data_IF_546797931895
#
_entry.id   IF_546797931895
#
_cell.length_a   1.000
_cell.length_b   1.000
_cell.length_c   1.000
_cell.angle_alpha   90.00
_cell.angle_beta   90.00
_cell.angle_gamma   90.00
#
_symmetry.space_group_name_H-M   'P 1'
#
loop_
_entity.id
_entity.type
_entity.pdbx_description
1 polymer ?
#
# COMPACT_ATOMS: atom_id res chain seq x y z
N UNK A 1 17.38 -53.47 -41.40
CA UNK A 1 17.03 -51.97 -41.73
C UNK A 1 16.35 -50.98 -40.60
N UNK A 2 17.44 -50.19 -40.28
CA UNK A 2 16.77 -50.19 -38.69
C UNK A 2 16.25 -48.51 -38.60
N UNK A 3 15.26 -47.94 -38.59
CA UNK A 3 14.74 -46.78 -39.32
C UNK A 3 14.64 -45.65 -37.56
N UNK A 4 15.86 -44.94 -37.50
CA UNK A 4 15.79 -43.66 -36.69
C UNK A 4 14.64 -42.71 -36.69
N UNK A 5 14.36 -42.66 -35.39
CA UNK A 5 12.95 -41.75 -35.15
C UNK A 5 14.07 -40.40 -34.35
N UNK A 6 13.98 -39.41 -35.24
CA UNK A 6 14.45 -38.30 -34.61
C UNK A 6 13.06 -37.57 -33.77
N UNK A 7 13.29 -37.61 -32.62
CA UNK A 7 12.41 -36.55 -31.67
C UNK A 7 12.96 -35.08 -31.51
N UNK A 8 11.99 -34.31 -32.44
CA UNK A 8 12.28 -32.94 -32.51
C UNK A 8 11.73 -32.16 -30.85
N UNK A 9 12.86 -31.86 -30.51
CA UNK A 9 12.36 -30.73 -28.98
C UNK A 9 12.27 -29.83 -29.81
N UNK A 10 10.61 -29.01 -29.01
CA UNK A 10 9.77 -27.74 -29.53
C UNK A 10 10.75 -27.39 -28.30
N UNK A 11 11.36 -26.42 -28.27
CA UNK A 11 11.15 -25.47 -26.75
C UNK A 11 10.71 -24.28 -27.27
N UNK A 12 9.76 -24.52 -26.23
CA UNK A 12 8.82 -23.73 -25.87
C UNK A 12 9.10 -22.04 -25.07
N UNK A 13 9.76 -20.98 -26.25
CA UNK A 13 10.21 -19.52 -25.46
C UNK A 13 8.70 -19.25 -24.91
N UNK A 14 8.40 -18.58 -23.80
CA UNK A 14 7.57 -18.43 -23.33
C UNK A 14 7.86 -16.58 -23.61
N UNK A 15 6.56 -16.03 -24.29
CA UNK A 15 7.44 -14.75 -24.05
C UNK A 15 6.96 -13.67 -22.73
N UNK A 16 8.44 -13.27 -22.76
CA UNK A 16 7.80 -12.12 -21.35
C UNK A 16 7.12 -11.20 -21.66
N UNK A 17 5.73 -11.00 -21.51
CA UNK A 17 5.15 -10.35 -21.44
C UNK A 17 5.68 -8.74 -20.57
N UNK A 18 6.51 -7.93 -21.18
CA UNK A 18 6.81 -6.64 -20.62
C UNK A 18 5.38 -6.04 -20.31
N UNK A 19 4.74 -5.95 -18.98
CA UNK A 19 3.66 -5.46 -18.49
C UNK A 19 4.41 -3.49 -18.67
N UNK A 20 3.86 -3.00 -20.12
CA UNK A 20 3.76 -1.92 -19.98
C UNK A 20 2.99 -0.80 -19.27
N UNK A 21 3.72 -0.60 -18.42
CA UNK A 21 3.10 0.72 -17.48
C UNK A 21 2.11 1.81 -18.21
N UNK A 22 1.10 1.83 -18.34
CA UNK A 22 0.18 2.82 -19.45
C UNK A 22 0.54 4.33 -18.32
N UNK A 23 1.23 5.17 -19.24
CA UNK A 23 1.36 6.56 -18.65
C UNK A 23 0.24 7.36 -18.90
N UNK A 24 -0.80 6.74 -19.53
CA UNK A 24 -2.39 7.52 -19.68
C UNK A 24 -3.46 6.89 -18.60
N UNK A 25 -4.12 7.82 -18.22
CA UNK A 25 -5.27 7.31 -17.26
C UNK A 25 -5.46 8.28 -15.92
N UNK A 26 -5.64 7.97 -14.73
CA UNK A 26 -6.24 8.12 -13.88
C UNK A 26 -6.32 7.82 -12.37
N UNK A 27 -5.52 7.81 -11.47
CA UNK A 27 -5.15 7.14 -10.47
C UNK A 27 -6.26 7.86 -9.48
N UNK A 28 -6.84 7.29 -8.30
CA UNK A 28 -7.65 8.05 -7.25
C UNK A 28 -7.55 7.50 -6.07
N UNK A 29 -7.22 8.00 -4.95
CA UNK A 29 -7.72 7.22 -3.46
C UNK A 29 -8.60 8.18 -3.02
N UNK A 30 -9.35 7.50 -2.46
CA UNK A 30 -10.47 7.39 -0.92
C UNK A 30 -9.95 7.09 0.27
N UNK A 31 -9.57 8.39 1.22
CA UNK A 31 -9.36 7.72 2.99
C UNK A 31 -10.28 8.42 3.66
N UNK A 32 -10.64 7.42 4.64
CA UNK A 32 -11.01 7.92 6.51
C UNK A 32 -10.29 7.95 7.43
N UNK A 33 -9.68 8.83 8.02
CA UNK A 33 -8.82 8.88 9.14
C UNK A 33 -9.68 8.59 10.30
N UNK A 34 -9.85 7.05 10.78
CA UNK A 34 -10.08 6.73 11.74
C UNK A 34 -10.27 7.38 13.72
N UNK A 35 -9.46 8.52 13.47
CA UNK A 35 -9.07 8.72 14.98
C UNK A 35 -9.56 10.52 14.66
N UNK A 36 -9.40 11.25 13.47
CA UNK A 36 -9.93 12.41 13.66
C UNK A 36 -11.10 12.58 12.90
N UNK A 37 -11.82 11.32 12.03
CA UNK A 37 -12.91 12.02 11.69
C UNK A 37 -13.01 12.10 10.26
N UNK A 38 -11.57 12.59 9.59
CA UNK A 38 -11.52 13.38 8.35
C UNK A 38 -11.15 12.55 7.03
N UNK A 39 -12.11 13.46 5.98
CA UNK A 39 -11.95 11.91 4.88
C UNK A 39 -11.44 13.20 3.96
N UNK A 40 -10.66 12.21 2.55
CA UNK A 40 -10.17 12.83 1.85
C UNK A 40 -10.06 12.15 0.56
N UNK A 41 -10.52 12.90 -0.66
CA UNK A 41 -10.33 11.67 -1.93
C UNK A 41 -9.79 12.92 -3.26
N UNK A 42 -9.33 12.06 -4.10
CA UNK A 42 -8.76 12.41 -4.86
C UNK A 42 -7.89 11.84 -6.02
N UNK A 43 -7.60 12.58 -7.39
CA UNK A 43 -6.94 12.10 -8.26
C UNK A 43 -5.70 12.48 -7.72
N UNK A 44 -4.52 11.92 -7.60
CA UNK A 44 -3.09 11.42 -7.33
C UNK A 44 -2.32 11.82 -7.93
N UNK A 45 -2.46 11.11 -9.36
CA UNK A 45 -1.94 10.76 -10.32
C UNK A 45 -3.09 10.83 -11.92
N UNK A 46 -1.94 12.17 -12.86
CA UNK A 46 -2.67 11.76 -13.61
C UNK A 46 -1.84 11.95 -15.32
N UNK A 47 -2.20 11.30 -16.26
CA UNK A 47 -1.63 10.98 -17.38
C UNK A 47 -0.22 11.22 -17.35
N UNK A 48 0.58 10.43 -16.17
CA UNK A 48 1.91 9.93 -15.83
C UNK A 48 2.78 11.44 -15.23
N UNK A 49 1.70 12.23 -14.46
CA UNK A 49 2.23 12.89 -13.09
C UNK A 49 1.16 13.14 -12.04
N UNK A 50 2.29 12.96 -11.01
CA UNK A 50 1.84 13.24 -9.80
C UNK A 50 0.86 14.55 -9.28
N UNK A 51 -0.27 14.58 -8.70
CA UNK A 51 -0.99 16.15 -8.30
C UNK A 51 -0.21 16.27 -7.17
N UNK A 52 0.67 17.35 -7.18
CA UNK A 52 1.22 17.84 -5.13
C UNK A 52 0.06 18.26 -4.81
N UNK A 53 -1.23 19.01 -4.88
CA UNK A 53 -2.00 19.27 -4.51
C UNK A 53 -2.61 18.02 -3.79
N UNK A 54 -3.07 17.02 -4.68
CA UNK A 54 -4.24 16.09 -4.03
C UNK A 54 -2.90 14.98 -3.19
N UNK A 55 -1.37 15.23 -3.18
CA UNK A 55 -0.66 14.95 -2.49
C UNK A 55 -0.46 15.37 -0.97
N UNK A 56 -0.65 16.74 -0.69
CA UNK A 56 -0.75 17.82 -0.15
C UNK A 56 -1.90 17.25 1.00
N UNK A 57 -3.24 17.69 0.59
CA UNK A 57 -4.47 16.95 1.43
C UNK A 57 -4.09 15.91 1.93
N UNK A 58 -3.52 14.52 1.37
CA UNK A 58 -3.66 13.10 1.93
C UNK A 58 -2.40 13.69 2.92
N UNK A 59 -1.45 14.25 2.86
CA UNK A 59 -0.28 13.79 3.66
C UNK A 59 -0.87 14.99 4.90
N UNK A 60 -1.54 15.57 4.54
CA UNK A 60 -2.60 16.47 5.78
C UNK A 60 -3.77 15.20 6.48
N UNK A 61 -4.19 14.28 6.51
CA UNK A 61 -5.37 13.33 6.50
C UNK A 61 -4.29 12.58 7.06
N UNK A 62 -3.04 11.85 6.36
CA UNK A 62 -2.48 10.95 6.62
C UNK A 62 -1.17 11.19 8.22
N UNK A 63 -1.24 12.57 8.54
CA UNK A 63 -0.47 12.78 9.88
C UNK A 63 -0.89 12.34 11.08
N UNK A 64 0.09 12.62 11.99
CA UNK A 64 0.40 12.05 13.12
C UNK A 64 -0.57 13.04 13.80
N UNK A 65 -2.00 12.71 13.89
CA UNK A 65 -2.91 12.94 14.50
C UNK A 65 -2.75 13.65 16.40
N UNK A 66 -1.50 12.68 16.87
CA UNK A 66 -1.33 13.08 18.24
C UNK A 66 -0.84 14.23 18.66
N UNK A 67 0.75 14.41 17.12
CA UNK A 67 1.59 15.99 17.63
C UNK A 67 0.94 16.66 16.29
N UNK A 68 -0.19 16.34 15.65
CA UNK A 68 -1.14 17.43 14.72
C UNK A 68 0.58 17.62 13.68
N UNK A 69 1.30 16.49 13.55
CA UNK A 69 2.66 17.24 12.59
C UNK A 69 2.27 15.92 11.34
N UNK A 70 2.51 17.19 10.33
CA UNK A 70 2.31 16.64 8.54
C UNK A 70 3.84 16.14 7.98
N UNK A 71 3.94 14.88 7.12
CA UNK A 71 4.93 14.98 6.53
C UNK A 71 5.11 14.13 5.24
N UNK A 72 5.02 14.68 4.28
CA UNK A 72 5.45 14.35 2.89
C UNK A 72 5.45 12.96 3.13
N UNK A 73 4.03 11.94 2.41
CA UNK A 73 4.16 10.23 2.48
C UNK A 73 4.85 9.74 0.90
N UNK A 74 5.66 8.70 0.96
CA UNK A 74 6.25 8.05 -0.13
C UNK A 74 5.24 8.36 -1.15
N UNK A 75 5.17 8.63 -2.23
CA UNK A 75 4.42 8.44 -3.87
C UNK A 75 4.21 6.82 -4.25
N UNK A 76 4.94 6.37 -3.91
CA UNK A 76 4.99 4.89 -4.20
C UNK A 76 3.89 3.53 -3.16
N UNK A 77 3.47 4.76 -1.84
CA UNK A 77 2.84 3.79 -0.81
C UNK A 77 1.36 4.36 -1.50
N UNK A 78 1.45 5.71 -2.31
CA UNK A 78 -0.33 5.29 -3.05
C UNK A 78 -0.33 4.94 -3.82
N UNK A 79 0.59 4.57 -4.81
CA UNK A 79 1.16 3.80 -6.28
C UNK A 79 0.58 2.13 -5.39
N UNK A 80 1.22 2.17 -4.35
CA UNK A 80 1.07 0.44 -3.71
C UNK A 80 -0.94 0.18 -3.47
N UNK A 81 -1.38 0.96 -2.87
CA UNK A 81 -2.37 1.22 -2.13
C UNK A 81 -3.57 1.60 -3.59
N UNK A 82 -3.47 1.91 -4.91
CA UNK A 82 -4.23 1.97 -6.04
C UNK A 82 -3.72 0.48 -6.73
N UNK A 83 -3.10 -0.14 -6.24
CA UNK A 83 -2.68 -1.33 -6.93
C UNK A 83 -3.36 -2.31 -6.55
N UNK A 84 -3.54 -2.52 -4.86
CA UNK A 84 -4.26 -2.95 -4.18
C UNK A 84 -5.76 -3.30 -4.16
N UNK A 85 -6.60 -1.85 -4.67
CA UNK A 85 -7.75 -1.69 -4.91
C UNK A 85 -8.05 -2.42 -6.27
N UNK A 86 -7.05 -2.58 -7.10
CA UNK A 86 -7.34 -3.00 -8.88
C UNK A 86 -7.26 -4.50 -8.13
N UNK A 87 -6.35 -5.29 -7.37
CA UNK A 87 -6.19 -6.66 -6.80
C UNK A 87 -7.31 -7.12 -6.39
N UNK A 88 -8.10 -5.98 -5.44
CA UNK A 88 -9.34 -6.94 -4.80
C UNK A 88 -10.46 -6.32 -5.77
N UNK A 89 -10.31 -6.10 -6.94
CA UNK A 89 -11.19 -5.59 -7.44
C UNK A 89 -12.70 -4.52 -6.91
N UNK A 90 -11.78 -3.69 -6.33
CA UNK A 90 -13.17 -2.80 -5.45
C UNK A 90 -12.78 -1.20 -6.28
N UNK A 91 -13.62 -0.26 -6.30
CA UNK A 91 -14.03 1.01 -6.87
C UNK A 91 -12.96 1.65 -6.23
N UNK A 92 -12.38 3.18 -7.13
CA UNK A 92 -11.96 4.03 -6.36
C UNK A 92 -12.71 5.20 -5.50
N UNK A 93 -13.78 4.77 -4.82
CA UNK A 93 -14.88 5.23 -4.13
C UNK A 93 -14.60 4.75 -2.54
N UNK A 94 -14.05 3.32 -2.65
CA UNK A 94 -14.13 2.44 -1.60
C UNK A 94 -13.00 3.25 -0.69
N UNK A 95 -13.53 3.53 0.79
CA UNK A 95 -12.51 4.13 1.46
C UNK A 95 -11.56 3.59 2.18
N UNK A 96 -9.95 3.75 2.09
CA UNK A 96 -9.25 3.33 2.68
C UNK A 96 -9.62 3.81 4.32
N UNK A 97 -10.04 2.65 5.09
CA UNK A 97 -9.99 3.56 7.18
C UNK A 97 -8.20 3.01 7.47
N UNK A 98 -8.03 4.27 7.82
CA UNK A 98 -6.31 4.74 7.92
C UNK A 98 -6.61 5.09 9.56
N UNK A 99 -5.93 3.32 9.97
CA UNK A 99 -5.33 3.33 11.76
C UNK A 99 -4.46 4.09 11.57
N UNK A 100 -3.42 4.17 10.91
CA UNK A 100 -2.31 5.16 11.46
C UNK A 100 -1.20 5.35 10.05
N UNK A 101 -1.25 6.30 9.56
CA UNK A 101 -0.50 6.83 8.48
C UNK A 101 0.74 7.40 8.85
N UNK A 102 2.00 8.90 8.99
CA UNK A 102 2.96 9.09 9.59
C UNK A 102 2.81 9.21 10.84
N UNK A 103 3.70 8.99 11.57
CA UNK A 103 4.25 8.78 12.85
C UNK A 103 5.22 9.78 13.32
N UNK A 104 4.91 10.92 13.89
CA UNK A 104 6.70 11.35 14.60
C UNK A 104 7.35 10.43 15.50
N UNK A 105 8.81 11.07 15.56
CA UNK A 105 9.50 9.89 16.43
C UNK A 105 9.26 10.09 17.77
N UNK A 106 8.66 11.67 18.16
CA UNK A 106 7.90 11.20 19.58
C UNK A 106 6.67 10.23 19.73
N UNK A 107 5.96 10.21 19.26
CA UNK A 107 4.82 9.32 18.63
C UNK A 107 4.91 7.91 18.44
N UNK A 108 5.80 7.82 18.18
CA UNK A 108 6.92 6.53 17.85
C UNK A 108 7.40 5.38 19.38
N UNK A 109 8.07 6.94 19.39
CA UNK A 109 8.84 6.37 21.12
C UNK A 109 7.68 6.02 22.17
N UNK A 110 6.67 7.07 21.96
CA UNK A 110 5.27 6.47 23.45
C UNK A 110 4.83 5.98 22.98
N UNK A 111 4.71 5.28 21.98
CA UNK A 111 3.92 3.72 21.32
C UNK A 111 5.14 2.70 21.69
N UNK A 112 6.36 2.92 20.90
CA UNK A 112 6.68 1.77 21.17
C UNK A 112 7.42 1.54 23.14
N UNK A 113 7.07 2.09 24.17
CA UNK A 113 7.01 2.11 25.30
C UNK A 113 5.57 1.48 25.77
N UNK A 114 4.71 1.38 25.13
CA UNK A 114 3.26 0.71 25.68
C UNK A 114 3.24 -0.51 25.36
N UNK A 115 3.80 -1.01 23.78
CA UNK A 115 3.76 -2.21 23.46
C UNK A 115 4.69 -2.47 22.42
N UNK A 116 5.47 -4.19 23.24
CA UNK A 116 6.00 -4.44 22.07
C UNK A 116 6.32 -4.57 20.89
N UNK A 117 5.08 -4.42 20.11
CA UNK A 117 4.73 -4.40 18.42
C UNK A 117 4.64 -3.43 17.99
N UNK A 118 5.16 -2.29 18.66
CA UNK A 118 6.09 -1.35 17.76
C UNK A 118 7.45 -0.85 17.47
N UNK A 119 8.07 -0.97 15.86
CA UNK A 119 9.74 -1.05 16.19
C UNK A 119 9.77 0.17 16.39
N UNK A 120 10.95 0.41 17.17
CA UNK A 120 11.56 1.67 17.36
C UNK A 120 12.25 2.52 16.36
N UNK A 121 12.59 1.36 15.08
CA UNK A 121 12.91 2.23 13.61
C UNK A 121 11.77 1.77 12.70
N UNK A 122 10.31 2.89 12.77
CA UNK A 122 9.34 2.47 11.98
C UNK A 122 9.29 3.01 10.89
N UNK A 123 8.62 2.69 9.65
CA UNK A 123 8.77 2.86 8.34
C UNK A 123 7.45 3.94 8.41
N UNK A 124 6.92 4.17 9.11
CA UNK A 124 5.38 5.33 9.66
C UNK A 124 6.22 6.57 9.76
N UNK A 125 7.51 6.41 10.48
CA UNK A 125 8.23 7.63 10.64
C UNK A 125 8.93 8.26 9.87
N UNK A 126 8.44 7.68 8.17
CA UNK A 126 9.96 8.10 6.85
C UNK A 126 8.21 8.59 5.92
N UNK A 127 7.17 8.28 6.30
CA UNK A 127 6.09 8.05 5.14
C UNK A 127 5.82 7.20 4.41
N UNK A 128 6.54 6.01 4.60
CA UNK A 128 6.94 4.99 3.80
C UNK A 128 5.86 3.85 4.20
N UNK A 129 5.03 4.00 5.19
CA UNK A 129 3.63 2.71 5.54
C UNK A 129 2.90 3.76 6.23
N UNK A 130 1.56 2.48 5.93
CA UNK A 130 0.12 2.77 6.78
C UNK A 130 -0.66 1.75 7.19
N UNK A 131 -1.28 1.62 8.29
CA UNK A 131 -1.89 0.73 8.77
C UNK A 131 -3.80 0.89 8.49
N UNK A 132 -3.85 -0.22 7.75
CA UNK A 132 -5.20 0.16 7.00
C UNK A 132 -6.24 -0.98 7.06
N UNK A 133 -7.35 -0.72 6.91
CA UNK A 133 -8.15 -1.80 7.01
C UNK A 133 -9.37 -1.02 5.32
N UNK A 134 -10.13 -1.87 4.75
CA UNK A 134 -10.86 -1.65 3.69
C UNK A 134 -12.61 -1.96 4.43
N UNK A 135 -13.78 -1.27 4.47
CA UNK A 135 -14.87 -1.29 5.07
C UNK A 135 -15.34 -2.97 3.61
N UNK A 136 -15.89 -4.04 4.60
CA UNK A 136 -16.52 -5.03 3.66
C UNK A 136 -16.10 -6.00 2.92
N UNK A 137 -14.35 -5.83 3.27
CA UNK A 137 -13.68 -6.67 2.72
C UNK A 137 -12.77 -6.84 4.15
N UNK A 138 -12.59 -8.87 3.75
CA UNK A 138 -11.99 -9.09 4.51
C UNK A 138 -10.79 -9.19 4.81
N UNK A 139 -10.15 -9.08 6.29
CA UNK A 139 -9.26 -8.66 6.36
C UNK A 139 -7.28 -9.45 6.04
N UNK A 140 -8.27 -11.12 5.92
CA UNK A 140 -7.44 -11.70 5.45
C UNK A 140 -7.29 -11.25 4.12
N UNK A 141 -8.37 -11.08 3.21
CA UNK A 141 -8.15 -11.21 2.05
C UNK A 141 -7.43 -9.60 1.35
N UNK A 142 -7.71 -8.86 2.29
CA UNK A 142 -6.35 -7.57 2.24
C UNK A 142 -4.97 -7.90 2.45
N UNK A 143 -4.75 -8.78 3.38
CA UNK A 143 -3.61 -9.11 3.68
C UNK A 143 -2.96 -10.03 2.25
N UNK A 144 -3.89 -11.07 1.84
CA UNK A 144 -3.38 -11.77 0.80
C UNK A 144 -2.66 -10.80 -0.60
N UNK A 145 -4.20 -10.33 -0.80
CA UNK A 145 -3.78 -9.22 -1.85
C UNK A 145 -2.15 -8.22 -1.57
N UNK A 146 -2.52 -7.71 -0.85
CA UNK A 146 -1.18 -6.73 -0.28
C UNK A 146 0.11 -7.94 -0.59
N UNK A 147 0.10 -8.90 -0.13
CA UNK A 147 1.31 -9.79 0.03
C UNK A 147 1.33 -10.44 -1.95
N UNK A 148 0.44 -10.26 -2.35
CA UNK A 148 0.74 -10.91 -3.90
C UNK A 148 1.15 -9.49 -4.82
N UNK A 149 1.27 -8.85 -4.14
CA UNK A 149 1.96 -7.36 -5.16
C UNK A 149 3.30 -7.82 -5.07
N UNK A 150 4.00 -7.75 -3.88
CA UNK A 150 5.22 -7.88 -3.56
C UNK A 150 5.76 -6.68 -3.65
N UNK A 151 5.49 -5.65 -3.16
CA UNK A 151 5.75 -4.00 -3.60
C UNK A 151 6.53 -3.70 -2.07
N UNK A 152 6.15 -4.34 -1.10
CA UNK A 152 7.38 -3.77 0.06
C UNK A 152 6.70 -4.82 1.57
N UNK A 153 6.83 -4.26 2.28
CA UNK A 153 6.67 -5.10 3.61
C UNK A 153 5.11 -5.21 3.87
N UNK A 154 4.60 -6.23 4.58
CA UNK A 154 2.93 -6.67 4.80
C UNK A 154 2.97 -7.36 6.07
N UNK A 155 2.29 -6.60 7.19
CA UNK A 155 2.05 -7.00 8.54
C UNK A 155 0.71 -7.60 8.61
N UNK A 156 0.04 -8.29 8.95
CA UNK A 156 -1.11 -8.92 9.80
C UNK A 156 -1.27 -8.92 11.02
N UNK A 157 -2.89 -8.22 11.29
CA UNK A 157 -3.15 -7.64 12.54
C UNK A 157 -4.41 -7.81 13.13
N UNK A 158 -4.87 -9.23 13.08
CA UNK A 158 -6.02 -9.71 12.78
C UNK A 158 -6.81 -8.87 14.29
N UNK A 159 -6.41 -8.91 15.35
CA UNK A 159 -6.66 -8.84 16.78
C UNK A 159 -6.95 -6.99 16.74
N UNK A 160 -6.67 -6.16 16.29
CA UNK A 160 -6.14 -4.73 16.04
C UNK A 160 -7.11 -4.14 14.84
N UNK A 161 -7.06 -4.90 13.97
CA UNK A 161 -8.18 -5.07 12.49
C UNK A 161 -7.80 -4.09 12.02
N UNK A 162 -6.48 -4.25 11.13
CA UNK A 162 -5.67 -3.73 10.48
C UNK A 162 -4.57 -4.77 9.68
N UNK A 163 -4.42 -4.36 8.72
CA UNK A 163 -3.18 -4.65 7.61
C UNK A 163 -2.09 -3.68 7.92
N UNK A 164 -0.93 -4.03 8.05
CA UNK A 164 0.42 -3.10 7.66
C UNK A 164 1.04 -3.50 6.45
N UNK A 165 0.76 -2.45 5.78
CA UNK A 165 1.45 -1.85 4.26
C UNK A 165 2.67 -0.95 4.60
N UNK A 166 3.54 -1.57 3.74
CA UNK A 166 5.17 -0.18 3.66
C UNK A 166 5.99 -0.46 2.17
N UNK A 167 6.54 0.61 1.84
CA UNK A 167 7.03 0.89 0.60
C UNK A 167 9.23 -0.01 0.91
N UNK A 168 9.43 -0.29 1.90
CA UNK A 168 10.81 -0.89 2.46
C UNK A 168 10.51 -2.54 1.69
N UNK A 169 11.73 -2.90 1.83
CA UNK A 169 12.42 -4.62 1.32
C UNK A 169 11.04 -5.50 1.68
N UNK A 170 10.71 -6.41 0.43
CA UNK A 170 9.68 -6.92 0.73
C UNK A 170 9.55 -8.38 1.61
N UNK A 171 8.97 -8.41 2.48
CA UNK A 171 8.65 -9.42 4.06
C UNK A 171 7.44 -9.11 4.45
N UNK A 172 6.56 -10.65 5.22
CA UNK A 172 5.43 -10.91 5.98
C UNK A 172 6.13 -10.69 7.61
N UNK A 173 4.71 -10.55 8.15
CA UNK A 173 5.00 -11.38 9.86
C UNK A 173 3.30 -10.92 10.29
#
# INVERSE_FOLDING_TARGET
>A
MLGLGGVAMFSMVSPKVKASRSTKGVRSLSFYNRHTGEKGQGSYWIDGSYQDNTLTDFNHILRDHRQNEVAPMDKRLFDLLYLLKQTLNIDDQHEYHVISGYRSPKTNHMLAQKSNGVAKKSYHMKGMAMDIAVPDVNLKDLRDAAVSLKLGGVGFYPNSGFVHVDTGPVRTW
#
